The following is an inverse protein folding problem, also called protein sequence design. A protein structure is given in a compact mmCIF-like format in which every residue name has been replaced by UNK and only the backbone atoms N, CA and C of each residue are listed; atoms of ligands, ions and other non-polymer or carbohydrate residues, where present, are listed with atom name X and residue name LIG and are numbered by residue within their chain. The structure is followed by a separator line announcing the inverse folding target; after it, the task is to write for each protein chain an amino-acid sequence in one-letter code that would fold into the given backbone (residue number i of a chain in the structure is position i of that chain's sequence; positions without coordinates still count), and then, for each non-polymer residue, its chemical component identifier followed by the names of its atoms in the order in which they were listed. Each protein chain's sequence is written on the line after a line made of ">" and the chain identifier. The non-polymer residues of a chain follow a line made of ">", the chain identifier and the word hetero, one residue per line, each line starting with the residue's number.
data_IF_806804507724
#
_entry.id   IF_806804507724
#
_cell.length_a   1.000
_cell.length_b   1.000
_cell.length_c   1.000
_cell.angle_alpha   90.00
_cell.angle_beta   90.00
_cell.angle_gamma   90.00
#
_symmetry.space_group_name_H-M   'P 1'
#
loop_
_entity.id
_entity.type
_entity.pdbx_description
1 polymer ?
#
# COMPACT_ATOMS: atom_id res chain seq x y z
N UNK A 1 0.94 -42.17 -5.77
CA UNK A 1 0.12 -41.38 -6.40
C UNK A 1 -0.15 -39.63 -5.72
N UNK A 2 0.76 -38.95 -6.19
CA UNK A 2 0.92 -37.77 -5.60
C UNK A 2 -0.69 -36.41 -5.51
N UNK A 3 -0.93 -36.19 -4.09
CA UNK A 3 -2.73 -35.79 -4.26
C UNK A 3 -1.94 -33.91 -5.17
N UNK A 4 -2.51 -34.03 -5.67
CA UNK A 4 -2.81 -32.16 -6.19
C UNK A 4 -3.23 -31.68 -5.57
N UNK A 5 -3.25 -30.33 -4.74
CA UNK A 5 -4.09 -29.35 -4.13
C UNK A 5 -3.79 -28.14 -4.55
N UNK A 6 -4.56 -27.16 -4.72
CA UNK A 6 -4.22 -25.96 -5.24
C UNK A 6 -5.57 -24.48 -5.40
N UNK A 7 -5.47 -24.40 -4.41
CA UNK A 7 -6.17 -23.11 -3.87
C UNK A 7 -5.94 -22.23 -3.24
N UNK A 8 -5.10 -20.75 -4.14
CA UNK A 8 -6.15 -19.46 -3.53
C UNK A 8 -6.43 -18.70 -4.87
N UNK A 9 -7.60 -18.73 -5.49
CA UNK A 9 -8.16 -17.29 -5.91
C UNK A 9 -8.67 -16.66 -5.20
N UNK A 10 -8.17 -16.06 -3.94
CA UNK A 10 -8.51 -14.65 -3.07
C UNK A 10 -9.09 -15.06 -1.81
N UNK A 11 -9.78 -16.30 -1.36
CA UNK A 11 -9.92 -17.79 -2.45
C UNK A 11 -11.29 -17.74 -3.25
N UNK A 12 -10.90 -17.87 -4.41
CA UNK A 12 -12.07 -17.84 -5.36
C UNK A 12 -13.55 -17.15 -5.00
N UNK A 13 -13.73 -15.42 -5.06
CA UNK A 13 -14.70 -14.83 -5.56
C UNK A 13 -14.90 -13.92 -4.03
N UNK A 14 -14.69 -14.80 -3.05
CA UNK A 14 -15.11 -13.69 -1.34
C UNK A 14 -14.33 -14.11 -0.13
N UNK A 15 -14.16 -12.43 0.29
CA UNK A 15 -14.21 -12.40 1.76
C UNK A 15 -12.91 -12.07 2.96
N UNK A 16 -11.60 -12.48 2.19
CA UNK A 16 -11.06 -12.45 3.69
C UNK A 16 -9.12 -12.31 3.31
N UNK A 17 -8.54 -11.12 3.00
CA UNK A 17 -7.27 -11.19 2.97
C UNK A 17 -6.30 -11.89 4.25
N UNK A 18 -5.52 -12.34 3.85
CA UNK A 18 -4.44 -12.95 5.12
C UNK A 18 -3.30 -12.16 5.18
N UNK A 19 -2.47 -12.39 6.29
CA UNK A 19 -0.93 -11.60 6.19
C UNK A 19 -0.14 -12.32 5.66
N UNK A 20 -0.02 -13.81 4.93
CA UNK A 20 0.59 -14.24 3.73
C UNK A 20 0.13 -13.60 2.26
N UNK A 21 -0.78 -12.68 1.78
CA UNK A 21 -1.43 -11.99 0.99
C UNK A 21 -0.94 -10.64 0.23
N UNK A 22 0.27 -9.90 1.53
CA UNK A 22 -0.20 -8.63 1.62
C UNK A 22 2.02 -8.47 1.23
N UNK A 23 2.21 -9.05 0.58
CA UNK A 23 3.62 -8.38 0.35
C UNK A 23 3.92 -8.56 -1.55
N UNK A 24 3.31 -7.63 -2.41
CA UNK A 24 3.58 -7.63 -3.73
C UNK A 24 3.93 -6.46 -4.43
N UNK A 25 5.19 -6.68 -4.72
CA UNK A 25 6.12 -5.50 -5.59
C UNK A 25 5.95 -5.62 -7.20
N UNK A 26 5.84 -4.75 -7.80
CA UNK A 26 5.43 -4.90 -9.23
C UNK A 26 6.89 -4.81 -9.82
N UNK A 27 6.95 -5.71 -11.09
CA UNK A 27 8.02 -5.19 -11.99
C UNK A 27 7.47 -5.34 -13.54
N UNK A 28 8.11 -4.66 -14.28
CA UNK A 28 7.74 -4.49 -15.82
C UNK A 28 8.59 -5.53 -16.33
N UNK A 29 8.07 -6.75 -17.40
CA UNK A 29 8.70 -7.73 -17.76
C UNK A 29 8.38 -7.02 -19.03
N UNK A 30 9.62 -7.31 -20.38
CA UNK A 30 9.03 -7.26 -21.65
C UNK A 30 8.34 -7.97 -21.99
N UNK A 31 7.62 -7.55 -23.45
CA UNK A 31 6.47 -8.73 -23.52
C UNK A 31 6.66 -9.51 -24.48
N UNK A 32 7.69 -9.50 -25.22
CA UNK A 32 8.40 -10.69 -25.80
C UNK A 32 9.29 -11.91 -25.24
N UNK A 33 8.80 -11.69 -23.87
CA UNK A 33 10.03 -13.01 -22.97
C UNK A 33 9.04 -13.91 -22.56
N UNK A 34 7.72 -14.13 -23.21
CA UNK A 34 6.54 -14.97 -22.26
C UNK A 34 5.86 -15.17 -23.96
N UNK A 35 5.57 -16.38 -24.20
CA UNK A 35 5.26 -16.97 -25.56
C UNK A 35 3.42 -17.40 -24.85
N UNK A 36 3.25 -17.23 -23.99
CA UNK A 36 2.05 -17.25 -23.71
C UNK A 36 1.41 -16.00 -23.52
N UNK A 37 2.29 -14.54 -23.65
CA UNK A 37 1.85 -13.50 -23.93
C UNK A 37 1.46 -12.67 -25.54
N UNK A 38 1.79 -13.21 -26.14
CA UNK A 38 1.61 -13.49 -28.04
C UNK A 38 0.22 -12.78 -28.25
N UNK A 39 -0.58 -13.91 -27.27
CA UNK A 39 -2.22 -13.53 -27.88
C UNK A 39 -2.90 -12.94 -26.70
N UNK A 40 -1.81 -11.94 -25.49
CA UNK A 40 -2.61 -10.51 -24.85
C UNK A 40 -1.82 -10.06 -24.40
N UNK A 41 -1.50 -8.65 -25.35
CA UNK A 41 -0.27 -7.75 -25.06
C UNK A 41 -0.64 -6.93 -23.64
N UNK A 42 -1.56 -7.13 -23.15
CA UNK A 42 -1.89 -5.84 -22.12
C UNK A 42 -1.13 -6.59 -20.93
N UNK A 43 -0.87 -7.64 -20.79
CA UNK A 43 -0.15 -7.75 -19.49
C UNK A 43 1.40 -7.96 -18.95
N UNK A 44 1.61 -6.77 -18.54
CA UNK A 44 3.18 -6.12 -19.20
C UNK A 44 4.23 -6.27 -17.54
N UNK A 45 3.09 -7.19 -16.63
CA UNK A 45 3.76 -7.02 -15.08
C UNK A 45 3.95 -8.22 -14.74
N UNK A 46 5.21 -8.34 -14.33
CA UNK A 46 5.25 -10.16 -13.19
C UNK A 46 5.96 -9.45 -12.42
N UNK A 47 4.89 -10.04 -11.14
CA UNK A 47 5.41 -9.53 -9.64
C UNK A 47 6.44 -10.54 -8.90
N UNK A 48 7.27 -10.02 -8.54
CA UNK A 48 8.86 -10.58 -7.94
C UNK A 48 9.12 -10.93 -7.09
N UNK A 49 9.32 -12.16 -6.57
CA UNK A 49 9.39 -12.10 -5.02
C UNK A 49 11.05 -11.76 -4.68
N UNK A 50 10.88 -10.51 -3.64
CA UNK A 50 12.16 -10.15 -2.96
C UNK A 50 13.10 -11.44 -2.75
N UNK A 51 14.73 -11.39 -2.75
CA UNK A 51 15.18 -12.63 -2.42
C UNK A 51 16.22 -12.18 -1.34
N UNK A 52 16.16 -10.32 -1.11
CA UNK A 52 17.33 -10.19 -0.05
C UNK A 52 16.46 -9.82 1.21
N UNK A 53 16.42 -9.55 2.61
CA UNK A 53 15.63 -9.63 3.69
C UNK A 53 15.43 -7.96 3.28
N UNK A 54 14.81 -7.15 3.80
CA UNK A 54 14.81 -5.69 4.22
C UNK A 54 16.40 -4.92 4.72
N UNK A 55 16.53 -3.87 4.58
CA UNK A 55 17.74 -3.21 5.24
C UNK A 55 17.48 -2.73 6.12
N UNK A 56 18.25 -2.81 7.69
CA UNK A 56 17.45 -1.74 8.54
C UNK A 56 16.64 -0.53 8.66
N UNK A 57 17.26 0.48 7.55
CA UNK A 57 16.39 1.80 6.66
C UNK A 57 15.24 1.79 6.55
N UNK A 58 14.83 0.20 5.69
CA UNK A 58 13.58 0.15 4.59
C UNK A 58 12.31 -0.31 5.77
N UNK A 59 13.08 -1.18 7.27
CA UNK A 59 12.35 -1.64 7.97
C UNK A 59 11.73 -0.28 8.70
N UNK A 60 12.71 0.81 9.55
CA UNK A 60 12.58 1.86 10.08
C UNK A 60 11.44 2.66 9.23
N UNK A 61 11.66 2.70 7.79
CA UNK A 61 11.24 3.84 7.30
C UNK A 61 9.54 2.99 6.97
N UNK A 62 9.53 1.33 6.80
CA UNK A 62 8.43 0.89 6.64
C UNK A 62 7.35 1.40 8.22
N UNK A 63 7.72 1.49 8.91
CA UNK A 63 7.63 1.26 10.39
C UNK A 63 6.92 2.73 11.02
N UNK A 64 8.39 3.44 10.28
CA UNK A 64 7.29 4.85 10.19
C UNK A 64 5.98 5.35 9.62
N UNK A 65 6.32 4.85 8.17
CA UNK A 65 5.18 4.94 7.22
C UNK A 65 3.46 3.96 8.22
N UNK A 66 3.98 3.34 8.54
CA UNK A 66 2.78 2.72 9.47
C UNK A 66 1.88 3.34 10.72
N UNK A 67 3.12 4.10 11.66
CA UNK A 67 2.71 5.00 12.37
C UNK A 67 1.85 6.15 11.96
N UNK A 68 2.40 6.31 10.60
CA UNK A 68 1.53 8.41 10.44
C UNK A 68 0.52 7.43 9.94
N UNK A 69 0.08 6.51 8.74
CA UNK A 69 -1.15 6.00 8.61
C UNK A 69 -2.20 5.62 9.85
N UNK A 70 -1.56 4.89 10.67
CA UNK A 70 -2.98 5.07 11.87
C UNK A 70 -2.90 6.47 12.57
N UNK A 71 -1.84 7.23 13.17
CA UNK A 71 -2.10 8.58 13.24
C UNK A 71 -3.14 9.79 12.31
N UNK A 72 -2.82 9.46 11.29
CA UNK A 72 -3.88 10.22 10.35
C UNK A 72 -4.78 9.66 10.20
N UNK A 73 -5.20 8.45 10.65
CA UNK A 73 -6.52 8.10 10.69
C UNK A 73 -7.55 8.33 11.81
N UNK A 74 -6.60 8.09 13.10
CA UNK A 74 -7.30 8.68 14.65
C UNK A 74 -7.65 9.77 14.08
N UNK A 75 -6.47 10.90 13.78
CA UNK A 75 -7.12 12.14 13.81
C UNK A 75 -7.89 12.95 13.08
N UNK A 76 -7.96 11.72 11.81
CA UNK A 76 -9.25 12.08 11.29
C UNK A 76 -10.89 11.45 11.68
N UNK A 77 -10.55 10.83 12.83
CA UNK A 77 -11.56 10.36 13.14
C UNK A 77 -11.82 10.90 14.89
N UNK A 78 -11.08 11.94 14.93
CA UNK A 78 -11.20 12.55 16.39
C UNK A 78 -12.20 13.66 15.94
N UNK A 79 -13.29 13.59 16.52
CA UNK A 79 -14.26 14.89 16.34
C UNK A 79 -13.49 16.36 17.20
N UNK A 80 -12.83 15.97 18.40
CA UNK A 80 -12.08 17.16 19.16
C UNK A 80 -11.58 18.01 18.27
N UNK A 81 -10.56 17.22 16.99
CA UNK A 81 -9.23 17.95 16.15
C UNK A 81 -9.19 18.55 14.85
N UNK A 82 -10.71 17.60 14.55
CA UNK A 82 -11.21 17.95 12.64
C UNK A 82 -11.86 19.13 12.93
N UNK A 83 -12.95 19.70 13.59
CA UNK A 83 -12.94 21.47 13.05
C UNK A 83 -11.60 22.48 13.24
N UNK A 84 -10.99 21.89 14.03
CA UNK A 84 -9.44 22.69 13.42
C UNK A 84 -8.77 22.70 12.63
N UNK A 85 -8.70 21.09 12.05
CA UNK A 85 -7.86 20.64 10.94
C UNK A 85 -8.53 21.40 9.47
N UNK A 86 -9.96 21.47 9.61
CA UNK A 86 -10.80 22.03 8.90
C UNK A 86 -10.62 23.45 8.04
N UNK A 87 -10.76 23.95 9.52
CA UNK A 87 -10.16 25.59 9.46
C UNK A 87 -9.00 25.79 8.98
N UNK A 88 -7.76 24.87 9.78
CA UNK A 88 -6.31 25.02 8.97
C UNK A 88 -6.48 24.79 7.27
N UNK A 89 -6.83 23.44 7.03
CA UNK A 89 -6.89 23.08 5.44
C UNK A 89 -7.62 24.13 4.94
N UNK A 90 -8.36 24.79 5.07
CA UNK A 90 -9.27 25.92 4.33
C UNK A 90 -8.32 27.39 4.15
N UNK A 91 -7.76 27.36 5.09
CA UNK A 91 -6.80 28.42 5.16
C UNK A 91 -4.94 28.96 4.12
N UNK A 92 -4.75 27.19 4.27
CA UNK A 92 -3.82 27.06 3.50
C UNK A 92 -4.42 26.57 1.87
N UNK A 93 -3.29 26.48 0.94
CA UNK A 93 -3.56 26.40 -0.51
C UNK A 93 -2.37 25.07 -0.86
N UNK A 94 -1.80 25.01 -0.20
CA UNK A 94 -0.31 23.62 -0.92
C UNK A 94 -0.97 22.36 -0.72
N UNK A 95 -1.87 21.54 -0.22
CA UNK A 95 -2.88 20.58 0.00
C UNK A 95 -4.13 20.36 -0.84
N UNK A 96 -4.39 19.43 -1.17
CA UNK A 96 -5.11 19.12 -2.20
C UNK A 96 -6.64 18.59 -1.45
N UNK A 97 -6.48 18.26 -0.60
CA UNK A 97 -7.24 17.22 0.57
C UNK A 97 -7.18 17.27 1.85
N UNK A 98 -7.92 17.22 2.31
CA UNK A 98 -7.81 17.17 4.33
C UNK A 98 -6.89 16.08 4.51
N UNK A 99 -6.99 15.01 4.14
CA UNK A 99 -6.20 14.09 4.74
C UNK A 99 -4.86 13.98 4.02
N UNK A 100 -4.44 14.63 2.90
CA UNK A 100 -3.40 14.45 2.48
C UNK A 100 -2.62 15.85 3.70
N UNK A 101 -3.17 16.87 3.89
CA UNK A 101 -2.74 18.46 4.67
C UNK A 101 -2.21 17.31 6.06
N UNK A 102 -3.46 16.71 7.08
CA UNK A 102 -3.77 15.75 7.90
C UNK A 102 -2.20 14.88 8.16
N UNK A 103 -2.10 14.26 6.51
CA UNK A 103 -1.15 13.37 7.03
C UNK A 103 0.52 14.29 6.73
N UNK A 104 0.85 14.85 6.62
CA UNK A 104 1.78 15.85 6.60
C UNK A 104 1.77 16.45 8.04
N UNK A 105 0.48 17.08 8.89
CA UNK A 105 1.20 17.18 9.94
C UNK A 105 1.38 16.12 10.64
N UNK A 106 0.78 14.87 10.92
CA UNK A 106 1.02 13.53 11.55
C UNK A 106 2.60 13.35 11.08
N UNK A 107 3.41 13.50 9.71
CA UNK A 107 4.20 13.11 9.19
C UNK A 107 5.06 13.79 9.88
N UNK A 108 5.31 15.10 10.36
CA UNK A 108 5.83 16.05 11.39
C UNK A 108 5.74 15.32 12.93
N UNK A 109 4.93 15.07 13.39
CA UNK A 109 4.65 15.00 14.78
C UNK A 109 5.02 13.85 14.60
N UNK A 110 5.33 12.78 13.87
CA UNK A 110 6.50 11.02 14.17
C UNK A 110 7.38 11.29 13.80
N UNK A 111 7.91 12.43 12.99
CA UNK A 111 9.10 12.54 12.68
C UNK A 111 11.10 12.42 13.75
#
# INVERSE_FOLDING_TARGET
>A
MAKVIYIDPVKSVSGKLSKASTVTFMRRQAATSNAAMLANPNYTHIMGRRKSSPSQSEVEYRTRFGAICVATRKRLQDASKMPADIAAFKSQTQYRTLRQYVWHQCAEEIA
#
